data_IF_349114231177
#
_entry.id   IF_349114231177
#
_cell.length_a   1.000
_cell.length_b   1.000
_cell.length_c   1.000
_cell.angle_alpha   90.00
_cell.angle_beta   90.00
_cell.angle_gamma   90.00
#
_symmetry.space_group_name_H-M   'P 1'
#
loop_
_entity.id
_entity.type
_entity.pdbx_description
1 polymer ?
#
# COMPACT_ATOMS: atom_id res chain seq x y z
N UNK A 1 23.38 -0.40 18.72
CA UNK A 1 23.08 -1.98 18.31
C UNK A 1 22.28 -2.35 16.90
N UNK A 2 22.35 -3.07 15.88
CA UNK A 2 22.16 -3.07 14.64
C UNK A 2 21.29 -3.92 14.85
N UNK A 3 19.91 -3.50 15.16
CA UNK A 3 18.22 -4.27 14.96
C UNK A 3 18.74 -5.08 13.80
N UNK A 4 18.10 -6.24 13.94
CA UNK A 4 18.47 -7.28 13.09
C UNK A 4 16.57 -7.66 12.47
N UNK A 5 16.82 -7.25 11.37
CA UNK A 5 15.08 -7.32 10.34
C UNK A 5 15.15 -8.39 9.30
N UNK A 6 14.17 -9.36 9.25
CA UNK A 6 14.49 -10.07 7.84
C UNK A 6 12.25 -9.84 7.63
N UNK A 7 11.94 -10.05 6.61
CA UNK A 7 10.60 -10.64 6.18
C UNK A 7 10.65 -11.08 5.19
N UNK A 8 9.50 -12.00 5.67
CA UNK A 8 8.98 -12.59 4.01
C UNK A 8 7.50 -12.13 3.57
N UNK A 9 6.75 -11.69 2.74
CA UNK A 9 5.59 -11.96 1.95
C UNK A 9 5.24 -13.29 1.62
N UNK A 10 4.16 -13.54 2.48
CA UNK A 10 3.67 -15.40 2.25
C UNK A 10 2.02 -15.36 1.95
N UNK A 11 1.61 -14.30 1.56
CA UNK A 11 0.28 -13.64 0.99
C UNK A 11 0.73 -12.53 0.15
N UNK A 12 0.33 -12.81 -0.80
CA UNK A 12 -0.08 -11.26 -1.66
C UNK A 12 -1.54 -11.39 -2.57
N UNK A 13 -2.32 -10.51 -2.44
CA UNK A 13 -3.91 -10.38 -2.80
C UNK A 13 -4.39 -9.01 -3.08
N UNK A 14 -4.61 -9.34 -4.37
CA UNK A 14 -5.26 -7.67 -4.99
C UNK A 14 -6.65 -7.85 -5.15
N UNK A 15 -7.25 -6.53 -4.74
CA UNK A 15 -9.05 -6.69 -5.22
C UNK A 15 -9.12 -5.76 -6.08
N UNK A 16 -9.55 -5.75 -6.74
CA UNK A 16 -10.19 -4.62 -8.26
C UNK A 16 -11.75 -4.78 -8.31
N UNK A 17 -12.59 -5.62 -7.37
CA UNK A 17 -13.96 -5.55 -7.66
C UNK A 17 -14.52 -3.90 -7.39
N UNK A 18 -14.26 -3.05 -7.18
CA UNK A 18 -14.57 -1.78 -6.58
C UNK A 18 -13.45 -0.65 -7.11
N UNK A 19 -12.78 -1.27 -8.25
CA UNK A 19 -11.56 -0.35 -8.79
C UNK A 19 -11.62 0.15 -10.22
N UNK A 20 -12.15 1.26 -10.43
CA UNK A 20 -12.66 3.02 -11.05
C UNK A 20 -11.30 3.42 -11.71
N UNK A 21 -11.41 4.02 -12.95
CA UNK A 21 -10.81 4.95 -13.60
C UNK A 21 -11.48 5.96 -13.21
N UNK A 22 -10.89 7.17 -12.59
CA UNK A 22 -11.56 8.59 -12.64
C UNK A 22 -10.79 9.52 -13.58
N UNK A 23 -11.27 9.88 -14.72
CA UNK A 23 -10.90 10.68 -15.93
C UNK A 23 -11.01 12.30 -15.11
N UNK A 24 -11.49 12.73 -14.51
CA UNK A 24 -11.95 14.17 -13.88
C UNK A 24 -10.98 14.70 -13.14
N UNK A 25 -10.18 14.04 -12.83
CA UNK A 25 -8.78 14.47 -11.94
C UNK A 25 -7.42 15.53 -12.80
N UNK A 26 -7.55 15.12 -14.40
CA UNK A 26 -6.26 15.43 -14.58
C UNK A 26 -6.68 16.93 -15.15
N UNK A 27 -5.75 17.71 -14.77
CA UNK A 27 -5.29 19.31 -14.14
C UNK A 27 -3.78 19.09 -14.88
N UNK A 28 -3.00 20.68 -14.80
CA UNK A 28 -2.27 21.02 -15.53
C UNK A 28 -1.18 20.17 -14.75
N UNK A 29 -0.75 20.06 -13.48
CA UNK A 29 -0.12 19.23 -13.02
C UNK A 29 -0.14 17.38 -12.97
N UNK A 30 -1.33 17.09 -13.45
CA UNK A 30 -1.66 15.68 -13.30
C UNK A 30 -2.28 15.41 -14.96
N UNK A 31 -1.41 14.56 -15.31
CA UNK A 31 -1.14 13.96 -16.31
C UNK A 31 -2.41 12.78 -16.61
N UNK A 32 -3.52 12.34 -16.53
CA UNK A 32 -3.78 10.51 -16.76
C UNK A 32 -5.01 10.40 -15.72
N UNK A 33 -5.40 8.84 -16.02
CA UNK A 33 -6.83 8.69 -15.58
C UNK A 33 -6.01 7.97 -13.64
N UNK A 34 -6.50 8.50 -12.88
CA UNK A 34 -6.40 8.19 -11.77
C UNK A 34 -7.20 6.75 -10.66
N UNK A 35 -6.41 5.87 -10.70
CA UNK A 35 -7.09 4.61 -9.86
C UNK A 35 -7.46 4.70 -8.50
N UNK A 36 -8.55 4.24 -8.33
CA UNK A 36 -9.44 4.22 -7.00
C UNK A 36 -10.48 3.34 -6.75
N UNK A 37 -10.25 2.72 -5.57
CA UNK A 37 -10.93 1.45 -4.98
C UNK A 37 -10.07 0.34 -5.37
N UNK A 38 -8.61 0.53 -5.73
CA UNK A 38 -7.75 -1.16 -5.74
C UNK A 38 -7.52 -0.94 -4.11
N UNK A 39 -7.04 -2.05 -3.69
CA UNK A 39 -6.62 -2.46 -2.64
C UNK A 39 -5.69 -4.02 -2.56
N UNK A 40 -4.95 -4.07 -2.10
CA UNK A 40 -3.47 -4.68 -1.89
C UNK A 40 -3.39 -5.11 -0.50
N UNK A 41 -3.65 -6.56 -0.19
CA UNK A 41 -3.72 -7.27 0.99
C UNK A 41 -2.16 -7.98 1.30
N UNK A 42 -1.43 -7.94 2.29
CA UNK A 42 -0.03 -8.66 2.53
C UNK A 42 -0.49 -9.53 3.39
N UNK A 43 -0.08 -10.94 3.48
CA UNK A 43 0.50 -11.20 4.67
C UNK A 43 1.93 -11.38 5.10
N UNK A 44 2.59 -10.82 5.88
CA UNK A 44 4.05 -11.05 6.23
C UNK A 44 4.32 -11.48 7.55
N UNK A 45 5.31 -12.62 7.61
CA UNK A 45 5.96 -12.97 8.71
C UNK A 45 7.09 -12.08 8.69
N UNK A 46 7.67 -11.71 9.80
CA UNK A 46 8.56 -10.55 10.13
C UNK A 46 9.46 -11.22 11.23
N UNK A 47 10.63 -11.25 11.03
CA UNK A 47 11.78 -11.70 12.02
C UNK A 47 12.28 -10.61 12.56
N UNK A 48 11.86 -10.25 13.75
CA UNK A 48 12.59 -9.00 14.84
C UNK A 48 13.79 -9.30 15.77
N UNK A 49 14.83 -9.59 15.69
CA UNK A 49 15.64 -9.79 16.81
C UNK A 49 15.79 -11.04 17.45
N UNK A 50 15.30 -11.74 16.43
CA UNK A 50 15.12 -13.65 16.74
C UNK A 50 13.60 -13.90 17.35
N UNK A 51 12.91 -12.95 16.83
CA UNK A 51 11.57 -13.07 17.11
C UNK A 51 10.61 -12.84 16.06
N UNK A 52 9.71 -13.72 15.68
CA UNK A 52 9.38 -14.04 14.69
C UNK A 52 7.68 -14.06 14.93
N UNK A 53 6.81 -13.16 13.78
CA UNK A 53 5.73 -12.68 13.84
C UNK A 53 4.88 -12.57 12.21
N UNK A 54 3.87 -12.88 12.44
CA UNK A 54 2.67 -12.87 11.13
C UNK A 54 1.99 -11.29 11.22
N UNK A 55 1.61 -10.47 10.24
CA UNK A 55 1.37 -9.72 10.23
C UNK A 55 0.22 -9.40 8.73
N UNK A 56 -0.97 -9.14 8.66
CA UNK A 56 -1.81 -8.46 7.77
C UNK A 56 -1.75 -7.04 7.54
N UNK A 57 -0.97 -6.67 6.63
CA UNK A 57 -0.92 -5.34 6.25
C UNK A 57 -1.58 -5.16 4.85
N UNK A 58 -2.43 -3.90 4.75
CA UNK A 58 -3.75 -3.62 3.47
C UNK A 58 -2.98 -2.22 3.21
N UNK A 59 -2.81 -2.35 1.89
CA UNK A 59 -2.64 -1.02 0.98
C UNK A 59 -4.17 -0.79 0.48
N UNK A 60 -4.25 0.75 0.05
CA UNK A 60 -5.61 0.66 -0.25
C UNK A 60 -5.14 2.25 -1.27
N UNK A 61 -5.52 2.52 -2.71
CA UNK A 61 -5.42 3.34 -3.56
C UNK A 61 -5.70 4.90 -2.66
N UNK A 62 -4.81 5.84 -3.16
CA UNK A 62 -5.37 6.81 -2.33
C UNK A 62 -6.74 7.99 -3.13
N UNK A 63 -7.65 7.64 -1.65
CA UNK A 63 -8.95 8.80 -2.33
C UNK A 63 -8.23 10.01 -2.35
N UNK A 64 -8.75 10.38 -3.66
CA UNK A 64 -8.26 11.80 -4.38
C UNK A 64 -9.46 12.67 -4.34
N UNK A 65 -9.83 13.76 -3.62
CA UNK A 65 -10.82 15.03 -3.32
C UNK A 65 -10.50 15.55 -5.11
N UNK A 66 -9.36 15.69 -5.21
CA UNK A 66 -8.82 16.91 -6.46
C UNK A 66 -7.43 16.22 -7.06
N UNK A 67 -7.26 17.08 -8.51
CA UNK A 67 -6.40 16.70 -8.94
C UNK A 67 -5.48 17.12 -8.43
N UNK A 68 -4.86 18.06 -7.86
CA UNK A 68 -3.64 18.59 -6.99
C UNK A 68 -3.61 17.38 -6.30
N UNK A 69 -3.57 16.13 -5.61
CA UNK A 69 -3.68 15.51 -4.70
C UNK A 69 -3.13 14.38 -5.73
N UNK A 70 -3.26 14.06 -7.06
CA UNK A 70 -2.59 13.33 -7.94
C UNK A 70 -1.26 13.52 -8.18
N UNK A 71 -0.50 12.95 -8.09
CA UNK A 71 0.38 12.66 -8.74
C UNK A 71 0.81 12.09 -10.11
N UNK A 72 0.80 10.77 -9.63
CA UNK A 72 1.26 10.13 -10.80
C UNK A 72 -0.04 8.73 -10.64
N UNK A 73 -1.49 9.07 -10.30
CA UNK A 73 -2.71 8.24 -9.92
C UNK A 73 -2.63 7.33 -10.09
N UNK A 74 -1.84 6.43 -9.09
CA UNK A 74 -2.04 4.99 -8.91
C UNK A 74 -1.06 5.15 -7.34
N UNK A 75 -1.04 6.01 -7.05
CA UNK A 75 -0.49 6.23 -5.24
C UNK A 75 -1.12 4.91 -3.89
N UNK A 76 -0.36 4.76 -3.50
CA UNK A 76 -1.19 3.70 -2.25
C UNK A 76 -0.89 3.87 -1.23
N UNK A 77 -1.61 3.77 -0.07
CA UNK A 77 -1.24 4.03 1.44
C UNK A 77 -1.82 2.75 2.32
N UNK A 78 -1.69 2.81 3.35
CA UNK A 78 -1.88 1.56 4.47
C UNK A 78 -3.32 1.79 5.04
N UNK A 79 -4.25 1.57 4.90
CA UNK A 79 -5.67 1.42 4.96
C UNK A 79 -6.51 1.90 6.60
N UNK A 80 -5.09 1.24 7.10
CA UNK A 80 -5.42 2.11 8.70
C UNK A 80 -5.98 3.29 8.71
N UNK A 81 -5.12 4.40 8.05
CA UNK A 81 -5.56 5.42 7.36
C UNK A 81 -7.09 6.25 8.03
N UNK A 82 -7.55 5.10 6.88
CA UNK A 82 -8.85 5.42 6.31
C UNK A 82 -9.74 4.73 7.39
N UNK A 83 -9.11 3.51 9.00
CA UNK A 83 -10.16 2.73 9.76
C UNK A 83 -10.15 1.74 9.46
N UNK A 84 -9.82 0.79 8.77
CA UNK A 84 -9.17 -0.32 8.62
C UNK A 84 -8.70 -0.93 9.76
N UNK A 85 -9.51 -1.85 10.52
CA UNK A 85 -9.11 -2.75 11.78
C UNK A 85 -8.49 -3.55 11.58
N UNK A 86 -8.56 -4.01 10.03
CA UNK A 86 -8.10 -5.55 9.77
C UNK A 86 -6.44 -5.36 9.29
N UNK A 87 -6.03 -4.04 9.59
CA UNK A 87 -4.63 -3.63 8.65
C UNK A 87 -3.91 -3.38 10.12
N UNK A 88 -2.59 -4.41 10.43
CA UNK A 88 -1.61 -4.26 11.28
C UNK A 88 -0.65 -3.74 11.06
N UNK A 89 -0.62 -2.64 10.59
CA UNK A 89 0.29 -1.74 10.09
C UNK A 89 0.85 -1.12 11.35
N UNK A 90 -0.04 -0.57 12.26
CA UNK A 90 0.65 -0.19 13.41
C UNK A 90 1.46 -1.22 14.34
N UNK A 91 0.48 -2.15 14.68
CA UNK A 91 1.04 -3.65 15.29
C UNK A 91 2.91 -3.92 14.57
N UNK A 92 2.52 -3.78 13.60
CA UNK A 92 3.92 -4.18 12.85
C UNK A 92 4.59 -3.05 13.09
N UNK A 93 4.90 -2.14 13.09
CA UNK A 93 5.58 -0.70 13.06
C UNK A 93 5.85 -0.81 15.12
N UNK A 94 4.87 -1.06 15.29
CA UNK A 94 5.44 -1.14 16.87
C UNK A 94 5.98 -2.42 17.19
N UNK A 95 6.15 -3.64 16.80
CA UNK A 95 6.74 -4.44 17.23
C UNK A 95 8.57 -4.45 16.82
N UNK A 96 8.75 -3.42 15.22
CA UNK A 96 9.84 -3.71 14.90
C UNK A 96 10.53 -2.00 15.18
N UNK A 97 10.26 -1.20 16.09
CA UNK A 97 10.69 -0.34 17.29
C UNK A 97 10.54 1.10 16.14
N UNK A 98 9.63 1.17 15.16
CA UNK A 98 9.14 1.95 14.32
C UNK A 98 10.63 2.32 13.27
N UNK A 99 10.86 0.72 12.57
CA UNK A 99 11.87 1.32 11.51
C UNK A 99 10.80 0.43 10.87
N UNK A 100 11.19 1.67 9.36
CA UNK A 100 10.40 1.49 8.27
C UNK A 100 10.79 0.66 7.54
N UNK A 101 11.50 -0.29 6.85
CA UNK A 101 12.27 -0.85 6.30
C UNK A 101 11.43 -1.74 5.58
N UNK A 102 10.34 -2.49 6.29
CA UNK A 102 9.23 -3.20 6.62
C UNK A 102 7.99 -2.93 5.17
N UNK A 103 7.27 -1.69 5.96
CA UNK A 103 6.60 -0.95 4.76
C UNK A 103 7.27 -0.31 3.92
N UNK A 104 8.35 0.00 4.21
CA UNK A 104 8.90 0.93 2.63
C UNK A 104 8.96 -0.06 1.60
N UNK A 105 8.73 -1.48 1.74
CA UNK A 105 9.46 -2.11 0.78
C UNK A 105 8.18 -2.47 0.74
N UNK A 106 7.14 -2.63 1.11
CA UNK A 106 5.56 -3.23 1.26
C UNK A 106 4.51 -2.17 0.36
N UNK A 107 5.15 -0.89 0.71
CA UNK A 107 4.09 0.46 -0.09
C UNK A 107 5.20 0.48 -1.24
N UNK A 108 6.34 0.24 -1.22
CA UNK A 108 7.10 0.55 -3.12
C UNK A 108 6.16 -0.52 -3.93
N UNK A 109 5.87 -1.97 -3.43
CA UNK A 109 5.35 -3.19 -3.93
C UNK A 109 3.86 -2.85 -4.31
N UNK A 110 3.18 -2.34 -3.56
CA UNK A 110 2.07 -1.88 -3.62
C UNK A 110 1.59 -0.62 -4.73
N UNK A 111 2.13 0.28 -4.98
CA UNK A 111 2.64 0.96 -6.10
C UNK A 111 2.95 0.49 -6.86
N UNK A 112 3.52 -1.14 -7.51
CA UNK A 112 4.16 -1.51 -8.30
C UNK A 112 2.56 -2.05 -9.09
N UNK A 113 2.04 -2.50 -8.58
CA UNK A 113 0.94 -3.07 -8.81
C UNK A 113 -0.35 -2.39 -9.04
N UNK A 114 -0.21 -1.18 -8.43
CA UNK A 114 -1.32 0.06 -8.40
C UNK A 114 -0.94 0.23 -9.95
N UNK A 115 0.64 0.58 -10.15
CA UNK A 115 0.71 1.17 -11.77
C UNK A 115 0.10 0.38 -12.58
N UNK A 116 0.87 -1.16 -12.25
CA UNK A 116 0.42 -2.41 -13.43
C UNK A 116 -1.11 -2.26 -13.67
N UNK A 117 -2.01 -2.14 -12.39
CA UNK A 117 -3.52 -2.26 -12.77
C UNK A 117 -3.92 -1.32 -13.63
N UNK A 118 -3.17 -0.16 -13.53
CA UNK A 118 -3.69 1.37 -14.00
C UNK A 118 -3.25 1.12 -15.82
N UNK A 119 -1.72 0.38 -15.93
CA UNK A 119 -1.48 0.62 -17.14
C UNK A 119 -2.81 -0.39 -18.11
N UNK A 120 -2.89 -1.74 -17.27
CA UNK A 120 -3.91 -2.89 -17.77
C UNK A 120 -5.35 -1.84 -18.19
N UNK A 121 -6.12 -0.72 -17.58
CA UNK A 121 -7.41 -0.29 -18.12
C UNK A 121 -7.37 1.00 -18.63
N UNK A 122 -5.86 1.27 -19.32
CA UNK A 122 -6.09 2.35 -19.98
C UNK A 122 -4.83 1.70 -21.65
#
# INVERSE_FOLDING_TARGET
MTNSISFKITSEETFTDFTELNQEFSNAATYGPVLEGFQVNFVVDVTFNGEEKSFEVIYQSEERNNGMMAYNGYEMAVATIYGCDADESQELLAFIEDDYTVLDALNKRANQLAKEQLESMI
#
